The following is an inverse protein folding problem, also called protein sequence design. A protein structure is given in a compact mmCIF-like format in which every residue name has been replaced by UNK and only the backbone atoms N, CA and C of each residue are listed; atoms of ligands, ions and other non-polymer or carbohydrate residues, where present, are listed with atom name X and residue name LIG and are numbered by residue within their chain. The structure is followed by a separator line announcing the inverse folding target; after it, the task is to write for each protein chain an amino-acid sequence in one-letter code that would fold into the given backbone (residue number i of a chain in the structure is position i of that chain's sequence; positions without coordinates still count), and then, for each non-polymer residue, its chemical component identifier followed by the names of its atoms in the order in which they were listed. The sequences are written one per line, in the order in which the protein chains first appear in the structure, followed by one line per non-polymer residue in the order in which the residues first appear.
data_IF_776800985007
#
_entry.id   IF_776800985007
#
_cell.length_a   1.000
_cell.length_b   1.000
_cell.length_c   1.000
_cell.angle_alpha   90.00
_cell.angle_beta   90.00
_cell.angle_gamma   90.00
#
_symmetry.space_group_name_H-M   'P 1'
#
loop_
_entity.id
_entity.type
_entity.pdbx_description
1 polymer ?
#
# COMPACT_ATOMS: atom_id res chain seq x y z
N UNK A 1 -22.98 12.13 -37.97
CA UNK A 1 -22.68 12.20 -36.32
C UNK A 1 -22.01 10.94 -36.42
N UNK A 2 -20.76 10.33 -35.77
CA UNK A 2 -20.59 9.43 -36.07
C UNK A 2 -19.16 8.99 -35.59
N UNK A 3 -17.87 9.74 -34.52
CA UNK A 3 -16.13 10.03 -34.76
C UNK A 3 -16.21 10.29 -33.36
N UNK A 4 -16.14 10.26 -32.94
CA UNK A 4 -16.33 11.00 -30.80
C UNK A 4 -16.56 9.42 -29.99
N UNK A 5 -16.14 8.69 -29.79
CA UNK A 5 -16.32 7.50 -28.98
C UNK A 5 -14.81 6.93 -28.32
N UNK A 6 -13.96 6.69 -29.07
CA UNK A 6 -12.65 6.12 -29.14
C UNK A 6 -11.34 7.19 -28.15
N UNK A 7 -11.96 7.84 -27.07
CA UNK A 7 -11.19 9.16 -26.45
C UNK A 7 -11.12 9.00 -24.93
N UNK A 8 -12.41 8.53 -24.52
CA UNK A 8 -12.46 8.34 -22.76
C UNK A 8 -12.40 6.82 -22.15
N UNK A 9 -11.71 5.67 -22.59
CA UNK A 9 -11.52 4.62 -22.00
C UNK A 9 -10.09 4.67 -21.54
N UNK A 10 -9.36 5.35 -21.73
CA UNK A 10 -8.14 5.11 -20.76
C UNK A 10 -8.27 6.32 -19.46
N UNK A 11 -8.54 5.77 -18.62
CA UNK A 11 -7.96 5.81 -17.18
C UNK A 11 -8.29 4.38 -16.30
N UNK A 12 -7.81 3.11 -16.91
CA UNK A 12 -7.91 2.16 -15.95
C UNK A 12 -7.19 1.16 -16.04
N UNK A 13 -5.97 1.40 -16.67
CA UNK A 13 -4.12 0.74 -16.70
C UNK A 13 -3.52 0.64 -15.53
N UNK A 14 -3.90 1.54 -14.15
CA UNK A 14 -3.32 2.02 -13.14
C UNK A 14 -3.38 0.53 -12.34
N UNK A 15 -3.47 -0.89 -12.17
CA UNK A 15 -3.68 -1.54 -11.56
C UNK A 15 -2.50 -2.49 -11.50
N UNK A 16 -1.22 -1.29 -10.65
CA UNK A 16 -0.31 -1.71 -10.36
C UNK A 16 0.22 -1.91 -9.14
N UNK A 17 -0.11 -3.01 -8.66
CA UNK A 17 -0.56 -3.52 -7.09
C UNK A 17 -1.59 -3.49 -6.47
N UNK A 18 -2.99 -4.07 -6.94
CA UNK A 18 -4.09 -4.74 -5.95
C UNK A 18 -3.40 -5.49 -5.36
N UNK A 19 -3.10 -5.27 -3.81
CA UNK A 19 -3.52 -5.65 -2.49
C UNK A 19 -4.49 -6.05 -2.65
N UNK A 20 -5.18 -7.16 -3.08
CA UNK A 20 -6.42 -7.61 -2.48
C UNK A 20 -6.35 -7.81 -0.86
N UNK A 21 -6.87 -6.54 -0.30
CA UNK A 21 -7.16 -6.23 0.91
C UNK A 21 -8.04 -7.40 1.34
N UNK A 22 -8.20 -8.48 2.13
CA UNK A 22 -9.23 -9.54 2.77
C UNK A 22 -9.87 -8.66 4.02
N UNK A 23 -11.27 -8.41 3.55
CA UNK A 23 -12.05 -7.80 4.85
C UNK A 23 -12.22 -8.91 5.87
N UNK A 24 -12.11 -8.55 7.02
CA UNK A 24 -11.70 -9.83 7.89
C UNK A 24 -12.84 -9.44 8.92
N UNK A 25 -13.72 -8.29 8.77
CA UNK A 25 -14.79 -8.07 9.88
C UNK A 25 -15.51 -7.21 9.53
N UNK A 26 -17.00 -6.72 9.26
CA UNK A 26 -17.31 -5.79 8.41
C UNK A 26 -18.82 -6.04 9.32
N UNK A 27 -19.21 -5.32 10.51
CA UNK A 27 -20.07 -5.54 11.17
C UNK A 27 -20.36 -4.19 11.72
N UNK A 28 -21.53 -3.38 11.74
CA UNK A 28 -22.46 -2.56 12.15
C UNK A 28 -21.57 -1.00 11.72
N UNK A 29 -21.53 -0.49 10.30
CA UNK A 29 -20.36 0.43 10.30
C UNK A 29 -19.37 0.52 10.51
N UNK A 30 -18.89 -0.88 10.95
CA UNK A 30 -17.14 -0.96 11.09
C UNK A 30 -16.74 -2.42 10.11
N UNK A 31 -15.53 -1.73 9.78
CA UNK A 31 -15.20 -2.45 8.77
C UNK A 31 -13.02 -2.57 8.99
N UNK A 32 -12.53 -3.84 8.81
CA UNK A 32 -11.39 -4.08 9.21
C UNK A 32 -10.87 -4.89 8.14
N UNK A 33 -10.07 -4.43 7.41
CA UNK A 33 -8.70 -4.77 6.29
C UNK A 33 -7.93 -5.55 6.60
N UNK A 34 -7.47 -6.53 6.55
CA UNK A 34 -5.96 -7.10 6.50
C UNK A 34 -5.16 -7.06 5.05
N UNK A 35 -4.49 -6.29 4.76
CA UNK A 35 -3.82 -6.30 3.32
C UNK A 35 -1.99 -6.88 3.64
N UNK A 36 -1.74 -7.11 2.17
CA UNK A 36 -0.44 -7.00 2.10
C UNK A 36 0.31 -7.56 0.69
N UNK A 37 1.54 -7.72 1.00
CA UNK A 37 2.41 -8.27 -0.29
C UNK A 37 3.87 -9.16 0.22
N UNK A 38 4.09 -10.18 -0.80
CA UNK A 38 5.17 -10.97 -0.25
C UNK A 38 5.74 -11.00 -1.77
N UNK A 39 7.24 -10.32 -1.73
CA UNK A 39 7.62 -9.63 -3.25
C UNK A 39 9.05 -10.85 -2.55
N UNK A 40 9.43 -11.61 -3.95
CA UNK A 40 10.76 -12.04 -4.30
C UNK A 40 11.18 -11.43 -5.10
N UNK A 41 12.39 -10.41 -4.69
CA UNK A 41 13.25 -9.60 -5.53
C UNK A 41 14.54 -10.02 -5.71
N UNK A 42 15.44 -10.18 -7.14
CA UNK A 42 16.95 -10.05 -6.85
C UNK A 42 17.26 -9.42 -7.84
N UNK A 43 18.03 -8.42 -7.60
CA UNK A 43 18.63 -7.49 -8.78
C UNK A 43 20.01 -7.61 -9.05
N UNK A 44 19.96 -8.41 -10.60
CA UNK A 44 21.26 -8.70 -11.16
C UNK A 44 22.12 -7.58 -11.78
N UNK A 45 23.62 -7.40 -11.71
CA UNK A 45 24.26 -6.38 -11.60
C UNK A 45 25.53 -6.91 -12.54
N UNK A 46 25.98 -6.52 -13.91
CA UNK A 46 26.86 -7.06 -14.91
C UNK A 46 28.24 -6.07 -14.01
N UNK A 47 29.20 -6.93 -14.09
CA UNK A 47 30.53 -5.82 -13.80
C UNK A 47 30.68 -4.72 -14.80
N UNK A 48 30.96 -3.42 -13.96
CA UNK A 48 31.87 -2.71 -14.39
C UNK A 48 33.56 -3.32 -14.14
N UNK A 49 34.38 -2.26 -14.80
CA UNK A 49 35.34 -3.57 -15.56
C UNK A 49 36.59 -3.35 -14.29
N UNK A 50 36.84 -4.36 -13.43
CA UNK A 50 38.01 -4.56 -12.35
C UNK A 50 37.72 -5.24 -11.59
N UNK A 51 36.29 -5.49 -10.91
CA UNK A 51 35.98 -5.76 -9.16
C UNK A 51 35.99 -7.00 -9.45
N UNK A 52 36.54 -7.41 -8.00
CA UNK A 52 36.46 -8.91 -7.83
C UNK A 52 35.12 -9.24 -6.90
N UNK A 53 34.43 -9.44 -7.77
CA UNK A 53 32.78 -10.36 -7.20
C UNK A 53 31.76 -10.33 -8.05
N UNK A 54 30.31 -10.93 -7.56
CA UNK A 54 28.85 -10.51 -7.94
C UNK A 54 28.55 -9.76 -7.15
N UNK A 55 28.11 -8.35 -7.31
CA UNK A 55 27.03 -7.49 -6.90
C UNK A 55 25.70 -7.52 -6.95
N UNK A 56 25.43 -8.43 -7.52
CA UNK A 56 23.52 -8.80 -7.39
C UNK A 56 23.24 -8.84 -6.09
N UNK A 57 21.94 -8.38 -5.46
CA UNK A 57 21.48 -8.42 -4.29
C UNK A 57 20.67 -9.09 -4.73
N UNK A 58 19.96 -9.46 -2.91
CA UNK A 58 18.60 -9.61 -2.77
C UNK A 58 17.67 -8.57 -2.25
N UNK A 59 17.44 -8.46 -2.87
CA UNK A 59 16.09 -7.05 -2.11
C UNK A 59 14.71 -7.85 -1.83
N UNK A 60 14.30 -9.03 -1.28
CA UNK A 60 13.16 -9.62 -1.19
C UNK A 60 12.57 -9.19 0.36
N UNK A 61 11.42 -8.62 -0.14
CA UNK A 61 10.51 -7.93 0.81
C UNK A 61 9.14 -8.23 1.45
N UNK A 62 8.40 -7.92 2.52
CA UNK A 62 6.87 -8.45 2.68
C UNK A 62 6.41 -7.32 3.40
N UNK A 63 5.16 -6.96 3.07
CA UNK A 63 4.29 -5.49 3.85
C UNK A 63 3.22 -6.50 4.46
N UNK A 64 2.61 -5.81 5.35
CA UNK A 64 1.45 -6.71 5.99
C UNK A 64 0.81 -5.34 6.68
N UNK A 65 -0.84 -4.79 6.53
CA UNK A 65 -1.08 -3.45 6.95
C UNK A 65 -2.32 -3.93 7.02
N UNK A 66 -3.06 -3.32 7.81
CA UNK A 66 -4.62 -3.11 8.73
C UNK A 66 -4.87 -1.40 8.02
N UNK A 67 -5.99 -2.38 7.51
CA UNK A 67 -6.84 -0.72 7.53
C UNK A 67 -8.05 -0.58 8.46
N UNK A 68 -8.86 0.05 8.97
CA UNK A 68 -9.46 0.11 10.08
C UNK A 68 -10.60 1.47 9.17
N UNK A 69 -11.80 0.80 9.31
CA UNK A 69 -13.32 2.38 9.04
C UNK A 69 -14.07 1.98 9.98
N UNK A 70 -14.86 2.65 11.15
CA UNK A 70 -15.99 2.64 11.59
C UNK A 70 -16.77 4.63 10.96
N UNK A 71 -18.01 4.08 10.76
CA UNK A 71 -18.92 5.29 10.30
C UNK A 71 -19.72 5.58 11.72
N UNK A 72 -19.29 6.50 11.97
CA UNK A 72 -19.89 7.79 13.48
C UNK A 72 -20.77 7.91 13.24
N UNK A 73 -21.33 8.44 11.94
CA UNK A 73 -22.64 9.11 11.47
C UNK A 73 -22.57 8.87 9.76
N UNK A 74 -23.78 9.49 9.65
CA UNK A 74 -24.05 9.19 7.58
C UNK A 74 -22.91 10.60 7.05
N UNK A 75 -22.38 11.22 7.65
CA UNK A 75 -21.62 12.41 7.28
C UNK A 75 -19.68 12.19 7.64
N UNK A 76 -19.74 11.69 8.68
CA UNK A 76 -18.23 11.31 9.25
C UNK A 76 -18.04 9.94 9.29
N UNK A 77 -16.74 9.23 8.91
CA UNK A 77 -16.51 7.72 9.07
C UNK A 77 -14.82 8.24 9.49
N UNK A 78 -14.67 7.88 10.50
CA UNK A 78 -13.38 7.74 11.38
C UNK A 78 -12.67 6.41 10.53
N UNK A 79 -11.40 6.67 10.22
CA UNK A 79 -10.33 5.55 9.86
C UNK A 79 -9.11 5.89 10.47
N UNK A 80 -7.89 4.31 9.80
CA UNK A 80 -7.01 4.55 10.23
C UNK A 80 -6.00 3.48 9.46
N UNK A 81 -4.90 3.35 9.60
CA UNK A 81 -3.86 2.24 9.19
C UNK A 81 -2.64 2.16 9.25
N UNK A 82 -2.36 0.97 9.45
CA UNK A 82 -0.86 0.62 10.08
C UNK A 82 -0.54 -0.28 9.18
N UNK A 83 0.90 -0.01 8.94
CA UNK A 83 1.27 -0.52 7.32
C UNK A 83 3.10 -1.11 7.77
N UNK A 84 3.50 -2.36 7.62
CA UNK A 84 4.81 -2.43 7.90
C UNK A 84 5.20 -3.10 6.98
N UNK A 85 6.82 -2.45 6.60
CA UNK A 85 7.98 -3.65 5.99
C UNK A 85 8.92 -4.14 6.41
N UNK A 86 8.50 -5.49 6.00
CA UNK A 86 9.46 -6.62 6.68
C UNK A 86 10.71 -6.65 5.66
N UNK A 87 11.69 -6.53 5.50
CA UNK A 87 13.15 -6.68 5.27
C UNK A 87 13.06 -7.98 4.93
N UNK A 88 13.68 -9.06 3.73
CA UNK A 88 13.55 -10.03 3.88
C UNK A 88 14.83 -10.81 3.28
N UNK A 89 15.52 -9.75 2.71
CA UNK A 89 16.84 -9.85 1.84
C UNK A 89 18.23 -10.31 3.13
N UNK A 90 18.19 -9.84 4.26
CA UNK A 90 19.09 -9.60 5.36
C UNK A 90 18.57 -9.91 6.81
N UNK A 91 18.80 -10.65 7.51
CA UNK A 91 18.08 -10.79 8.94
C UNK A 91 19.00 -9.66 9.78
N UNK A 92 19.84 -9.00 9.34
CA UNK A 92 20.30 -7.70 9.77
C UNK A 92 19.70 -6.08 9.57
N UNK A 93 18.70 -6.23 8.88
CA UNK A 93 17.94 -4.98 8.49
C UNK A 93 16.99 -4.69 9.32
N UNK A 94 16.23 -3.93 10.02
CA UNK A 94 15.22 -3.83 10.49
C UNK A 94 14.15 -3.50 10.04
N UNK A 95 12.77 -4.11 10.37
CA UNK A 95 11.38 -3.69 9.69
C UNK A 95 11.86 -2.37 10.27
N UNK A 96 10.78 -1.58 9.51
CA UNK A 96 10.55 -0.51 9.23
C UNK A 96 8.76 -0.33 9.39
N UNK A 97 8.20 0.94 9.94
CA UNK A 97 6.55 1.20 10.21
C UNK A 97 6.24 2.28 8.81
N UNK A 98 5.83 1.31 7.91
CA UNK A 98 5.91 2.35 6.63
C UNK A 98 4.57 3.53 6.90
N UNK A 99 3.72 2.63 7.25
CA UNK A 99 2.67 3.67 7.76
C UNK A 99 1.72 3.54 8.66
N UNK A 100 1.39 4.59 9.68
CA UNK A 100 0.95 4.69 11.06
C UNK A 100 -0.39 5.63 11.22
N UNK A 101 -1.24 6.05 10.96
CA UNK A 101 -2.12 7.22 11.06
C UNK A 101 -3.59 7.02 11.34
N UNK A 102 -4.00 7.77 11.83
CA UNK A 102 -5.64 7.76 11.93
C UNK A 102 -6.44 9.20 11.62
N UNK A 103 -7.43 9.13 11.44
CA UNK A 103 -8.41 10.45 10.88
C UNK A 103 -9.61 10.35 10.40
N UNK A 104 -9.91 11.09 10.46
CA UNK A 104 -11.31 11.51 10.00
C UNK A 104 -11.87 11.97 8.71
N UNK A 105 -13.15 11.24 7.86
CA UNK A 105 -13.42 11.54 6.93
C UNK A 105 -14.63 12.24 6.86
N UNK A 106 -14.65 13.54 6.31
CA UNK A 106 -16.19 14.37 6.11
C UNK A 106 -17.10 14.65 4.78
N UNK A 107 -17.53 13.33 4.71
CA UNK A 107 -18.00 13.38 3.27
C UNK A 107 -17.83 14.54 2.23
N UNK A 108 -18.10 15.33 1.78
CA UNK A 108 -18.39 15.95 0.99
C UNK A 108 -16.85 17.46 1.53
N UNK A 109 -16.30 17.77 2.86
CA UNK A 109 -15.63 18.43 2.97
C UNK A 109 -13.97 17.61 3.14
N UNK A 110 -14.03 16.69 2.66
CA UNK A 110 -12.52 16.02 2.91
C UNK A 110 -12.10 15.27 3.83
N UNK A 111 -10.96 15.57 4.27
CA UNK A 111 -10.53 14.27 5.37
C UNK A 111 -9.54 14.92 6.25
N UNK A 112 -9.10 14.67 7.49
CA UNK A 112 -8.30 15.37 8.22
C UNK A 112 -7.19 13.78 8.61
N UNK A 113 -5.98 13.83 8.33
CA UNK A 113 -5.36 12.60 9.26
C UNK A 113 -4.45 12.83 10.05
N UNK A 114 -3.52 12.25 10.76
CA UNK A 114 -2.18 12.71 12.08
C UNK A 114 -1.75 11.40 11.88
N UNK A 115 -0.24 11.30 11.83
CA UNK A 115 0.75 10.51 12.19
C UNK A 115 1.42 10.22 10.27
N UNK A 116 2.36 9.16 10.47
CA UNK A 116 3.04 8.45 9.28
C UNK A 116 1.78 8.30 8.04
N UNK A 117 1.98 9.14 7.09
CA UNK A 117 1.04 8.85 6.19
C UNK A 117 2.11 8.93 4.42
N UNK A 118 1.66 9.17 3.61
CA UNK A 118 1.79 9.24 2.12
C UNK A 118 2.17 10.69 1.93
N UNK A 119 1.55 11.82 2.48
CA UNK A 119 1.79 13.01 2.20
C UNK A 119 0.56 13.07 1.43
#
# INVERSE_FOLDING_TARGET
MKRKVLAMLVPALLVAGAANAAEIYNKDGNKLDLYGKMVGERILTDRENGEKGDNSQDTSYARVGVKGETQINPELTGYGQFELDLEASNRHNPDQTRLAYAGLSYKDFGSFDYGRNVG
#
